data_IF_281724431402
#
_entry.id   IF_281724431402
#
_cell.length_a   1.000
_cell.length_b   1.000
_cell.length_c   1.000
_cell.angle_alpha   90.00
_cell.angle_beta   90.00
_cell.angle_gamma   90.00
#
_symmetry.space_group_name_H-M   'P 1'
#
loop_
_entity.id
_entity.type
_entity.pdbx_description
1 polymer ?
#
# COMPACT_ATOMS: atom_id res chain seq x y z
N UNK A 1 -18.68 41.82 2.26
CA UNK A 1 -19.76 40.40 2.91
C UNK A 1 -19.48 39.98 3.84
N UNK A 2 -19.81 39.85 5.22
CA UNK A 2 -19.69 39.57 6.24
C UNK A 2 -19.41 38.39 6.41
N UNK A 3 -18.68 37.30 6.46
CA UNK A 3 -17.94 36.19 6.25
C UNK A 3 -18.62 35.41 7.91
N UNK A 4 -20.30 34.81 7.85
CA UNK A 4 -20.89 34.23 8.87
C UNK A 4 -20.38 33.02 8.83
N UNK A 5 -19.57 32.35 9.85
CA UNK A 5 -19.20 31.27 9.83
C UNK A 5 -20.37 30.31 10.04
N UNK A 6 -20.59 29.24 9.06
CA UNK A 6 -21.50 27.88 8.90
C UNK A 6 -21.95 27.65 9.99
N UNK A 7 -23.23 27.44 9.89
CA UNK A 7 -23.87 26.55 10.99
C UNK A 7 -23.61 25.06 10.93
N UNK A 8 -22.35 24.45 11.65
CA UNK A 8 -21.95 22.98 11.43
C UNK A 8 -23.23 22.46 11.81
N UNK A 9 -24.44 22.07 12.65
CA UNK A 9 -25.02 21.58 13.25
C UNK A 9 -26.56 21.82 12.07
N UNK A 10 -26.76 23.07 11.73
CA UNK A 10 -28.00 22.68 10.27
C UNK A 10 -27.23 21.92 9.40
N UNK A 11 -25.98 22.02 9.29
CA UNK A 11 -25.27 21.26 7.39
C UNK A 11 -25.69 19.73 8.07
N UNK A 12 -25.60 19.59 9.47
CA UNK A 12 -25.43 17.81 9.58
C UNK A 12 -27.29 17.33 9.26
N UNK A 13 -28.13 18.35 10.37
CA UNK A 13 -29.61 18.08 10.19
C UNK A 13 -29.76 17.38 8.45
N UNK A 14 -29.06 18.68 7.80
CA UNK A 14 -29.39 18.91 6.20
C UNK A 14 -29.13 17.33 5.43
N UNK A 15 -27.63 17.04 5.66
CA UNK A 15 -27.28 15.61 5.36
C UNK A 15 -28.27 14.24 5.82
N UNK A 16 -28.24 13.92 7.00
CA UNK A 16 -29.41 13.51 7.73
C UNK A 16 -30.50 13.50 7.41
N UNK A 17 -31.40 14.37 6.61
CA UNK A 17 -32.40 14.31 6.56
C UNK A 17 -32.07 14.00 4.77
N UNK A 18 -31.62 14.20 4.26
CA UNK A 18 -30.96 13.99 2.67
C UNK A 18 -30.46 12.68 2.41
N UNK A 19 -30.40 11.83 3.91
CA UNK A 19 -29.97 10.17 3.54
C UNK A 19 -31.01 9.39 3.90
N UNK A 20 -31.89 10.07 4.89
CA UNK A 20 -33.30 9.31 5.01
C UNK A 20 -34.23 9.45 4.18
N UNK A 21 -34.07 10.79 3.68
CA UNK A 21 -35.75 10.61 1.75
C UNK A 21 -34.49 11.56 0.89
N UNK A 22 -33.71 9.92 0.15
CA UNK A 22 -32.70 10.44 -0.47
C UNK A 22 -33.24 11.70 -1.91
N UNK A 23 -34.75 11.77 -2.44
CA UNK A 23 -35.06 13.30 -3.04
C UNK A 23 -34.58 14.85 -2.45
N UNK A 24 -34.77 14.26 -1.14
CA UNK A 24 -35.49 15.33 -0.33
C UNK A 24 -34.94 17.03 -0.48
N UNK A 25 -35.47 17.32 -1.86
CA UNK A 25 -35.02 18.35 -2.63
C UNK A 25 -35.16 19.91 -1.90
N UNK A 26 -35.68 20.35 -0.92
CA UNK A 26 -35.25 21.32 -0.23
C UNK A 26 -34.54 21.53 0.60
N UNK A 27 -33.82 20.60 1.44
CA UNK A 27 -33.27 20.15 2.21
C UNK A 27 -31.75 20.46 1.55
N UNK A 28 -31.56 19.67 0.25
CA UNK A 28 -30.28 19.83 -1.00
C UNK A 28 -30.24 21.57 -1.48
N UNK A 29 -32.12 22.13 -1.32
CA UNK A 29 -31.02 23.61 -1.92
C UNK A 29 -31.25 24.36 -0.75
N UNK A 30 -31.36 24.14 0.77
CA UNK A 30 -31.45 24.77 1.44
C UNK A 30 -29.61 24.38 1.90
N UNK A 31 -29.25 23.40 2.18
CA UNK A 31 -27.88 22.99 2.01
C UNK A 31 -26.79 23.61 0.90
N UNK A 32 -27.46 23.87 -0.33
CA UNK A 32 -26.51 24.56 -1.39
C UNK A 32 -26.80 26.55 -0.99
N UNK A 33 -27.70 26.48 -0.96
CA UNK A 33 -27.35 27.91 0.13
C UNK A 33 -26.77 28.49 0.91
N UNK A 34 -27.19 27.70 1.96
CA UNK A 34 -25.87 27.47 3.44
C UNK A 34 -24.48 27.75 2.74
N UNK A 35 -23.84 26.83 2.39
CA UNK A 35 -22.84 27.01 1.74
C UNK A 35 -22.17 27.88 0.85
N UNK A 36 -23.39 28.43 -0.16
CA UNK A 36 -22.98 29.86 -0.97
C UNK A 36 -23.01 31.24 0.35
N UNK A 37 -23.85 30.81 1.17
CA UNK A 37 -23.30 32.16 2.58
C UNK A 37 -22.15 31.83 3.24
N UNK A 38 -21.92 30.63 3.31
CA UNK A 38 -20.22 30.92 4.23
C UNK A 38 -19.10 30.71 2.86
N UNK A 39 -19.31 31.22 2.19
CA UNK A 39 -18.42 30.96 0.84
C UNK A 39 -17.46 30.22 0.33
N UNK A 40 -18.08 29.10 0.83
CA UNK A 40 -17.92 27.52 0.23
C UNK A 40 -18.55 26.88 -1.15
N UNK A 41 -18.02 27.74 -2.14
CA UNK A 41 -18.19 27.86 -3.27
C UNK A 41 -18.57 26.43 -4.30
N UNK A 42 -17.72 25.67 -4.36
CA UNK A 42 -17.07 24.20 -4.82
C UNK A 42 -18.71 23.36 -4.36
N UNK A 43 -18.58 23.52 -2.77
CA UNK A 43 -19.73 22.64 -2.37
C UNK A 43 -20.60 22.97 -2.27
N UNK A 44 -21.57 24.26 -2.63
CA UNK A 44 -22.66 24.72 -3.44
C UNK A 44 -22.86 24.58 -4.29
N UNK A 45 -21.99 24.55 -5.29
CA UNK A 45 -21.66 24.25 -6.84
C UNK A 45 -22.21 22.94 -6.79
N UNK A 46 -21.71 21.38 -5.92
CA UNK A 46 -21.51 20.15 -6.08
C UNK A 46 -23.29 19.77 -5.75
N UNK A 47 -23.88 20.68 -4.67
CA UNK A 47 -24.54 20.75 -4.00
C UNK A 47 -25.73 21.02 -5.29
N UNK A 48 -25.25 21.85 -6.23
CA UNK A 48 -26.66 22.22 -6.41
C UNK A 48 -26.77 21.22 -8.14
N UNK A 49 -25.44 20.90 -8.44
CA UNK A 49 -25.34 19.72 -9.71
C UNK A 49 -26.27 18.61 -9.45
N UNK A 50 -26.25 18.07 -7.52
CA UNK A 50 -26.86 16.98 -7.21
C UNK A 50 -28.42 17.32 -7.56
N UNK A 51 -29.08 18.64 -7.01
CA UNK A 51 -30.10 19.12 -7.00
C UNK A 51 -31.10 19.07 -8.58
N UNK A 52 -30.16 19.53 -9.41
CA UNK A 52 -30.63 19.70 -10.87
C UNK A 52 -30.86 18.37 -11.28
N UNK A 53 -29.93 17.37 -11.01
CA UNK A 53 -29.88 16.02 -10.99
C UNK A 53 -31.32 15.34 -11.39
N UNK A 54 -32.08 15.41 -9.42
CA UNK A 54 -32.98 15.05 -9.47
C UNK A 54 -34.67 15.72 -10.12
N UNK A 55 -33.88 17.37 -9.87
CA UNK A 55 -35.12 17.61 -10.86
C UNK A 55 -35.13 19.37 -11.01
N UNK A 56 -34.64 19.13 -12.04
CA UNK A 56 -34.31 20.65 -13.19
C UNK A 56 -34.95 21.96 -12.57
N UNK A 57 -36.44 21.68 -12.29
CA UNK A 57 -37.22 22.75 -12.32
C UNK A 57 -37.38 23.40 -10.69
N UNK A 58 -36.77 22.63 -9.79
CA UNK A 58 -36.55 23.01 -8.26
C UNK A 58 -35.02 23.96 -7.88
N UNK A 59 -34.60 24.63 -8.99
CA UNK A 59 -33.91 25.59 -8.56
C UNK A 59 -34.95 26.60 -10.01
N UNK A 60 -35.73 27.01 -9.37
CA UNK A 60 -36.58 28.48 -9.55
C UNK A 60 -35.70 29.71 -10.14
N UNK A 61 -36.03 30.90 -10.37
CA UNK A 61 -35.21 31.97 -10.73
C UNK A 61 -34.44 32.18 -9.78
N UNK A 62 -33.40 31.58 -9.01
CA UNK A 62 -32.34 32.21 -7.92
C UNK A 62 -31.54 32.98 -8.94
N UNK A 63 -31.34 33.80 -8.20
CA UNK A 63 -30.28 34.77 -8.95
C UNK A 63 -29.05 34.36 -9.08
N UNK A 64 -28.53 33.98 -7.47
CA UNK A 64 -27.46 33.13 -7.02
C UNK A 64 -27.20 31.97 -7.31
N UNK A 65 -28.14 30.93 -7.96
CA UNK A 65 -27.95 29.42 -8.34
C UNK A 65 -27.45 29.27 -10.17
N UNK A 66 -28.25 30.87 -10.67
CA UNK A 66 -27.92 30.87 -12.09
C UNK A 66 -26.39 31.37 -12.16
N UNK A 67 -25.70 32.21 -11.08
CA UNK A 67 -24.21 32.93 -11.29
C UNK A 67 -24.01 31.65 -10.92
N UNK A 68 -23.60 30.67 -9.93
CA UNK A 68 -22.75 29.39 -9.63
C UNK A 68 -22.78 28.29 -10.53
N UNK A 69 -24.13 27.82 -11.80
CA UNK A 69 -24.20 27.03 -12.58
C UNK A 69 -23.55 27.40 -14.18
N UNK A 70 -23.66 28.71 -14.32
CA UNK A 70 -23.26 29.26 -15.21
C UNK A 70 -21.44 28.99 -15.19
N UNK A 71 -21.10 28.41 -16.67
CA UNK A 71 -19.50 27.93 -16.19
C UNK A 71 -18.49 29.51 -16.22
N UNK A 72 -18.08 29.68 -15.24
CA UNK A 72 -16.92 30.94 -15.60
C UNK A 72 -16.67 31.44 -16.93
N UNK A 73 -17.49 32.83 -17.06
CA UNK A 73 -16.99 33.25 -18.18
C UNK A 73 -15.80 32.71 -18.59
N UNK A 74 -15.52 31.82 -19.82
CA UNK A 74 -14.12 32.06 -20.40
C UNK A 74 -13.25 32.95 -19.96
N UNK A 75 -12.37 32.98 -19.34
CA UNK A 75 -11.27 34.13 -18.96
C UNK A 75 -10.38 33.97 -20.03
N UNK A 76 -10.16 34.50 -20.61
CA UNK A 76 -8.85 34.16 -21.85
C UNK A 76 -8.42 33.00 -20.78
N UNK A 77 -7.38 32.44 -21.53
CA UNK A 77 -6.57 31.31 -21.22
C UNK A 77 -5.70 31.91 -20.41
N UNK A 78 -5.44 31.87 -19.03
CA UNK A 78 -4.32 32.86 -18.48
C UNK A 78 -3.05 32.03 -19.29
N UNK A 79 -2.37 33.03 -20.06
CA UNK A 79 -1.39 32.43 -20.15
C UNK A 79 -0.18 31.65 -19.41
N UNK A 80 -0.62 30.03 -19.54
CA UNK A 80 -0.05 29.11 -18.51
C UNK A 80 1.25 29.92 -19.05
N UNK A 81 2.24 30.77 -17.79
CA UNK A 81 3.34 30.49 -16.99
C UNK A 81 3.25 29.34 -16.73
N UNK A 82 3.85 28.26 -18.07
CA UNK A 82 4.50 27.06 -17.71
C UNK A 82 5.60 27.49 -16.61
N UNK A 83 5.37 27.56 -15.04
CA UNK A 83 5.96 26.98 -13.79
C UNK A 83 7.12 26.02 -14.31
N UNK A 84 8.05 26.24 -14.89
CA UNK A 84 9.17 25.26 -15.51
C UNK A 84 9.67 24.44 -14.42
N UNK A 85 8.85 23.11 -14.25
CA UNK A 85 9.71 22.35 -13.55
C UNK A 85 10.78 22.18 -13.46
N UNK A 86 11.05 22.72 -12.18
CA UNK A 86 13.05 22.98 -11.69
C UNK A 86 13.25 21.46 -12.22
N UNK A 87 14.35 21.58 -13.21
CA UNK A 87 15.00 20.52 -14.04
C UNK A 87 16.06 20.00 -13.00
N UNK A 88 15.47 18.74 -12.40
CA UNK A 88 16.54 18.02 -11.51
C UNK A 88 18.59 18.03 -12.03
N UNK A 89 18.92 18.84 -11.33
CA UNK A 89 20.47 19.17 -11.85
C UNK A 89 21.45 17.59 -12.56
N UNK A 90 21.88 17.95 -13.61
CA UNK A 90 22.49 16.97 -14.06
C UNK A 90 24.16 16.68 -14.24
N UNK A 91 24.72 17.97 -13.71
CA UNK A 91 26.12 17.47 -13.18
C UNK A 91 26.06 18.29 -11.74
N UNK A 92 26.93 18.02 -11.25
CA UNK A 92 27.56 18.00 -9.75
C UNK A 92 27.81 20.06 -9.36
N UNK A 93 28.52 20.73 -11.32
CA UNK A 93 28.24 22.11 -10.88
C UNK A 93 26.87 22.99 -10.94
N UNK A 94 26.17 22.10 -11.97
CA UNK A 94 24.18 22.69 -11.90
C UNK A 94 24.21 22.73 -10.55
N UNK A 95 24.50 21.51 -9.43
CA UNK A 95 23.81 21.61 -8.47
C UNK A 95 24.41 22.59 -7.38
N UNK A 96 25.27 22.59 -7.59
CA UNK A 96 26.23 23.88 -6.85
C UNK A 96 25.32 25.18 -6.76
N UNK A 97 25.21 25.46 -8.09
CA UNK A 97 25.12 26.60 -8.41
C UNK A 97 23.30 26.97 -8.47
N UNK A 98 22.56 25.80 -8.10
CA UNK A 98 20.77 25.56 -7.93
C UNK A 98 21.42 26.09 -5.83
N UNK A 99 22.16 25.35 -5.68
CA UNK A 99 22.57 25.49 -3.91
C UNK A 99 22.56 27.11 -3.64
N UNK A 100 23.57 27.27 -4.46
CA UNK A 100 23.70 29.01 -4.37
C UNK A 100 22.61 29.94 -4.48
N UNK A 101 21.32 29.79 -5.59
CA UNK A 101 20.50 30.28 -5.65
C UNK A 101 19.62 30.51 -4.87
N UNK A 102 19.58 29.06 -4.35
CA UNK A 102 18.32 28.99 -3.04
C UNK A 102 18.87 29.54 -1.74
N UNK A 103 20.17 29.78 -1.46
CA UNK A 103 20.84 30.45 -0.34
C UNK A 103 20.33 31.99 -0.83
N UNK A 104 20.76 32.79 -2.02
CA UNK A 104 20.76 33.97 -2.51
C UNK A 104 18.89 34.23 -2.19
N UNK A 105 18.06 33.64 -2.74
CA UNK A 105 16.88 33.82 -2.61
C UNK A 105 16.58 33.66 -1.55
N UNK A 106 16.91 32.57 -0.87
CA UNK A 106 16.40 32.64 0.59
C UNK A 106 16.66 33.82 1.62
N UNK A 107 17.75 34.23 1.27
CA UNK A 107 18.49 36.07 2.07
C UNK A 107 17.80 37.13 1.85
N UNK A 108 17.37 36.86 0.38
CA UNK A 108 16.25 38.21 -0.06
C UNK A 108 15.04 37.89 0.61
N UNK A 109 14.29 36.39 0.84
CA UNK A 109 13.34 36.47 1.08
C UNK A 109 13.11 36.54 2.39
N UNK A 110 14.00 36.84 3.19
CA UNK A 110 14.31 36.75 4.74
C UNK A 110 14.09 38.62 5.29
N UNK A 111 15.31 39.09 4.31
CA UNK A 111 15.25 40.91 4.31
C UNK A 111 14.02 41.19 4.06
N UNK A 112 13.19 40.58 2.61
CA UNK A 112 11.86 41.25 2.44
C UNK A 112 10.74 40.95 3.40
N UNK A 113 10.56 39.85 4.39
CA UNK A 113 10.17 39.26 5.59
C UNK A 113 10.61 40.46 6.71
N UNK A 114 11.35 40.74 6.81
CA UNK A 114 12.12 41.85 8.03
C UNK A 114 11.59 43.16 7.78
N UNK A 115 11.65 43.34 6.46
CA UNK A 115 11.10 44.54 6.13
C UNK A 115 9.64 44.53 6.48
N UNK A 116 8.72 44.24 5.77
CA UNK A 116 7.52 43.58 6.00
C UNK A 116 7.15 43.44 7.40
N UNK A 117 7.60 43.49 8.12
CA UNK A 117 7.35 43.09 9.54
C UNK A 117 7.55 44.26 10.10
N UNK A 118 8.60 44.95 9.73
CA UNK A 118 8.93 46.65 10.43
C UNK A 118 7.55 47.24 9.74
N UNK A 119 7.06 47.36 8.67
CA UNK A 119 6.28 48.09 7.80
C UNK A 119 4.91 47.64 8.66
N UNK A 120 4.67 46.16 9.38
CA UNK A 120 3.37 45.61 9.87
C UNK A 120 3.22 46.67 11.18
N UNK A 121 4.29 46.58 11.53
CA UNK A 121 4.35 47.46 13.31
C UNK A 121 4.66 48.69 12.85
N UNK A 122 4.76 49.87 12.28
CA UNK A 122 4.48 50.93 11.90
C UNK A 122 2.93 51.13 11.39
N UNK A 123 2.02 50.14 10.65
CA UNK A 123 0.66 50.13 10.64
C UNK A 123 -0.33 50.13 11.45
N UNK A 124 0.49 48.88 12.70
CA UNK A 124 -0.19 48.67 13.87
C UNK A 124 -0.24 49.76 14.49
N UNK A 125 1.22 50.89 15.20
CA UNK A 125 0.89 51.61 15.71
C UNK A 125 0.01 53.00 15.34
N UNK A 126 0.38 53.12 13.82
CA UNK A 126 -0.58 54.40 13.30
C UNK A 126 -1.94 53.96 13.54
N UNK A 127 -2.92 52.47 12.96
CA UNK A 127 -3.73 51.99 13.33
C UNK A 127 -4.11 52.45 15.12
N UNK A 128 -3.26 52.25 16.12
CA UNK A 128 -3.65 52.36 17.64
C UNK A 128 -3.61 54.33 17.82
N UNK A 129 -2.76 54.91 17.13
CA UNK A 129 -3.10 56.61 17.11
C UNK A 129 -4.27 56.93 16.83
N UNK A 130 -4.83 56.07 15.66
CA UNK A 130 -6.21 56.76 14.46
C UNK A 130 -7.58 56.22 15.30
N UNK A 131 -7.32 55.48 16.03
CA UNK A 131 -8.92 55.08 16.32
C UNK A 131 -9.08 54.78 18.07
N UNK A 132 -10.16 55.98 18.27
CA UNK A 132 -10.57 56.70 19.36
C UNK A 132 -11.07 54.99 19.82
N UNK A 133 -11.30 53.76 19.30
CA UNK A 133 -11.65 52.84 19.99
C UNK A 133 -10.74 51.46 18.90
N UNK A 134 -10.25 50.84 19.39
CA UNK A 134 -9.45 50.02 18.59
C UNK A 134 -9.99 48.65 18.39
N UNK A 135 -11.02 48.67 16.92
CA UNK A 135 -11.54 47.56 16.43
C UNK A 135 -10.48 46.31 16.46
N UNK A 136 -11.02 45.45 17.60
CA UNK A 136 -10.31 44.49 18.16
C UNK A 136 -9.55 43.38 17.05
N UNK A 137 -10.87 43.29 15.70
CA UNK A 137 -10.63 42.33 14.64
C UNK A 137 -9.15 42.79 13.77
N UNK A 138 -9.08 44.37 13.76
CA UNK A 138 -8.01 45.30 12.76
C UNK A 138 -6.42 44.17 13.77
N UNK A 139 -6.42 44.90 14.84
CA UNK A 139 -5.18 44.06 15.53
C UNK A 139 -4.73 42.44 15.38
N UNK A 140 -5.92 41.86 15.68
CA UNK A 140 -5.58 40.22 15.44
C UNK A 140 -5.39 39.91 14.17
N UNK A 141 -5.27 40.54 13.22
CA UNK A 141 -5.02 40.65 11.81
C UNK A 141 -3.66 40.46 11.87
N UNK A 142 -3.20 41.45 12.20
CA UNK A 142 -2.07 42.03 11.77
C UNK A 142 -0.27 40.86 12.78
N UNK A 143 -1.49 40.44 13.73
CA UNK A 143 -0.90 39.40 14.65
C UNK A 143 -0.63 38.11 14.31
N UNK A 144 -1.44 37.46 13.56
CA UNK A 144 -1.43 36.65 12.58
C UNK A 144 -0.50 36.29 11.66
N UNK A 145 0.18 37.62 10.97
CA UNK A 145 0.82 37.32 9.92
C UNK A 145 2.14 37.80 10.73
N UNK A 146 2.61 38.45 11.65
CA UNK A 146 3.57 38.65 12.22
C UNK A 146 4.48 37.75 12.87
N UNK A 147 3.51 36.07 13.25
CA UNK A 147 3.83 35.14 13.86
C UNK A 147 4.83 34.44 12.27
N UNK A 148 4.07 34.52 11.45
CA UNK A 148 4.42 33.77 10.12
C UNK A 148 5.96 34.63 9.75
N UNK A 149 5.93 35.87 9.71
CA UNK A 149 6.72 37.14 9.32
C UNK A 149 7.94 36.74 10.26
N UNK A 150 7.96 36.55 11.79
CA UNK A 150 8.68 36.56 12.62
C UNK A 150 9.18 35.12 12.40
N UNK A 151 8.46 33.92 12.21
CA UNK A 151 9.28 32.80 11.77
C UNK A 151 10.08 32.78 10.26
N UNK A 152 9.55 33.31 9.39
CA UNK A 152 10.56 33.13 8.41
C UNK A 152 11.90 33.97 8.54
N UNK A 153 11.94 35.67 9.37
CA UNK A 153 13.25 36.02 9.99
C UNK A 153 14.14 35.47 10.47
N UNK A 154 13.38 34.59 11.28
CA UNK A 154 14.07 33.60 12.48
C UNK A 154 14.61 32.48 11.54
N UNK A 155 14.75 32.36 10.24
CA UNK A 155 14.84 31.11 9.11
C UNK A 155 14.30 29.79 9.91
N UNK A 156 12.97 29.84 10.47
CA UNK A 156 11.76 28.63 10.16
C UNK A 156 11.16 28.73 9.39
N UNK A 157 11.31 28.83 7.88
CA UNK A 157 10.17 28.33 6.91
C UNK A 157 9.58 27.38 6.52
N UNK A 158 9.99 26.73 7.41
CA UNK A 158 9.28 25.54 7.33
C UNK A 158 7.79 25.59 8.29
N UNK A 159 7.63 26.45 9.16
CA UNK A 159 6.44 26.57 9.70
C UNK A 159 5.47 27.94 8.77
N UNK A 160 5.86 28.05 7.82
CA UNK A 160 5.30 29.12 7.16
C UNK A 160 4.21 28.64 5.65
N UNK A 161 5.83 27.48 5.44
CA UNK A 161 5.08 26.93 4.20
C UNK A 161 3.58 25.79 5.14
N UNK A 162 2.83 26.40 4.95
CA UNK A 162 1.69 25.35 5.02
C UNK A 162 1.75 24.53 4.33
N UNK A 163 2.05 23.40 4.79
CA UNK A 163 2.15 22.01 3.99
C UNK A 163 1.03 21.95 3.30
N UNK A 164 0.57 21.63 2.00
CA UNK A 164 0.00 21.17 1.29
C UNK A 164 -1.27 20.19 1.73
N UNK A 165 -2.68 20.67 2.59
CA UNK A 165 -3.63 19.61 2.90
C UNK A 165 -3.26 18.07 1.97
N UNK A 166 -3.84 17.04 2.35
CA UNK A 166 -3.59 16.11 1.63
C UNK A 166 -4.91 16.09 1.09
N UNK A 167 -4.83 15.98 -0.84
CA UNK A 167 -6.00 15.71 -1.61
C UNK A 167 -7.18 15.27 -0.82
N UNK A 168 -8.79 15.10 -1.55
CA UNK A 168 -9.42 14.13 -0.83
C UNK A 168 -9.62 13.13 -1.56
N UNK A 169 -10.03 11.73 -0.47
CA UNK A 169 -9.38 10.42 -0.76
C UNK A 169 -9.92 10.23 -2.18
N UNK A 170 -11.57 10.78 -2.66
CA UNK A 170 -12.12 10.02 -3.99
C UNK A 170 -11.19 10.82 -5.08
N UNK A 171 -10.36 12.04 -4.66
CA UNK A 171 -10.11 12.67 -5.80
C UNK A 171 -8.89 11.81 -6.13
N UNK A 172 -8.09 11.26 -5.52
CA UNK A 172 -7.23 10.37 -5.37
C UNK A 172 -7.39 8.84 -6.05
N UNK A 173 -8.63 8.58 -5.46
CA UNK A 173 -8.71 7.49 -6.08
C UNK A 173 -9.67 7.02 -7.65
N UNK A 174 -9.96 8.04 -8.08
CA UNK A 174 -10.01 8.83 -9.54
C UNK A 174 -9.13 8.88 -10.11
N UNK A 175 -7.77 9.57 -9.64
CA UNK A 175 -6.46 9.14 -10.39
C UNK A 175 -5.90 8.63 -10.44
N UNK A 176 -6.14 6.96 -9.67
CA UNK A 176 -5.69 5.76 -9.85
C UNK A 176 -6.02 5.12 -10.59
N UNK A 177 -7.22 4.87 -10.36
CA UNK A 177 -8.12 5.01 -11.36
C UNK A 177 -8.43 4.97 -12.96
N UNK A 178 -7.48 6.40 -13.44
CA UNK A 178 -7.03 6.63 -14.73
C UNK A 178 -5.59 6.29 -15.27
N UNK A 179 -5.01 5.66 -14.14
CA UNK A 179 -3.88 5.37 -14.40
C UNK A 179 -3.02 3.98 -13.38
N UNK A 180 -3.96 3.30 -14.02
CA UNK A 180 -4.04 1.55 -13.30
C UNK A 180 -2.72 1.34 -12.36
N UNK A 181 -1.71 1.34 -13.76
CA UNK A 181 -0.14 1.22 -13.79
C UNK A 181 0.84 1.75 -12.71
N UNK A 182 -0.03 3.13 -12.53
CA UNK A 182 0.94 4.20 -11.73
C UNK A 182 0.24 4.15 -10.03
N UNK A 183 -0.62 2.92 -9.55
CA UNK A 183 -1.81 3.62 -8.91
C UNK A 183 -1.08 2.83 -7.50
N UNK A 184 0.11 2.15 -7.28
CA UNK A 184 0.80 2.42 -5.98
C UNK A 184 1.48 3.89 -5.61
N UNK A 185 1.99 4.03 -6.67
CA UNK A 185 2.74 5.36 -6.65
C UNK A 185 1.97 6.68 -6.36
N UNK A 186 1.05 6.38 -6.83
CA UNK A 186 -0.11 7.64 -6.49
C UNK A 186 -0.49 7.46 -4.75
N UNK A 187 -1.05 6.20 -4.79
CA UNK A 187 -1.35 6.21 -3.65
C UNK A 187 -0.39 6.14 -2.27
N UNK A 188 1.05 6.10 -2.65
CA UNK A 188 2.09 5.89 -1.92
C UNK A 188 2.23 7.76 -1.89
N UNK A 189 2.23 8.48 -2.61
CA UNK A 189 2.65 9.75 -3.07
C UNK A 189 1.86 10.56 -2.13
N UNK A 190 0.14 9.87 -2.31
CA UNK A 190 -0.40 10.45 -1.24
C UNK A 190 -0.49 10.77 0.28
N UNK A 191 -0.24 9.52 0.35
CA UNK A 191 0.48 8.72 2.09
C UNK A 191 1.60 9.51 2.65
N UNK A 192 2.62 9.67 1.81
CA UNK A 192 3.69 10.51 2.14
C UNK A 192 2.97 12.16 2.15
N UNK A 193 2.54 12.49 1.61
CA UNK A 193 2.07 13.83 1.73
C UNK A 193 1.03 13.90 3.16
N UNK A 194 0.38 12.61 3.36
CA UNK A 194 -0.55 13.06 4.80
C UNK A 194 0.25 12.95 5.63
N UNK A 195 1.64 11.95 5.86
CA UNK A 195 3.11 12.06 7.26
C UNK A 195 3.49 13.24 7.17
N UNK A 196 3.83 13.96 5.55
CA UNK A 196 4.22 15.38 6.10
C UNK A 196 3.42 16.39 6.45
N UNK A 197 1.98 16.12 6.22
CA UNK A 197 1.00 17.05 6.72
C UNK A 197 0.82 16.76 8.13
N UNK A 198 0.74 15.60 8.55
CA UNK A 198 0.76 15.13 10.10
C UNK A 198 1.86 15.78 11.24
N UNK A 199 2.95 15.26 10.44
CA UNK A 199 4.31 15.81 11.18
C UNK A 199 4.36 17.35 11.57
N UNK A 200 3.83 18.29 10.20
CA UNK A 200 3.93 19.76 10.60
C UNK A 200 2.74 20.16 11.35
N UNK A 201 1.70 19.31 11.76
CA UNK A 201 0.88 19.90 12.80
C UNK A 201 0.78 19.15 14.31
N UNK A 202 1.36 18.14 14.16
CA UNK A 202 2.02 17.67 15.98
C UNK A 202 3.59 18.49 16.18
N UNK A 203 3.45 19.05 16.95
CA UNK A 203 4.08 20.27 17.57
C UNK A 203 4.64 18.95 18.77
N UNK A 204 4.69 18.08 19.05
CA UNK A 204 5.52 16.91 19.54
C UNK A 204 6.85 16.68 18.83
N UNK A 205 7.77 16.73 19.13
CA UNK A 205 9.58 16.64 18.78
C UNK A 205 9.55 14.95 18.78
N UNK A 206 8.88 14.32 19.59
CA UNK A 206 8.76 12.79 18.79
C UNK A 206 7.38 12.14 18.81
N UNK A 207 7.35 12.51 17.16
CA UNK A 207 5.98 12.35 16.36
C UNK A 207 5.09 11.18 16.92
N UNK A 208 4.35 10.67 17.35
CA UNK A 208 3.84 9.42 17.76
C UNK A 208 3.62 8.28 16.53
N UNK A 209 4.55 7.35 16.06
CA UNK A 209 4.98 7.13 14.91
C UNK A 209 3.30 5.93 15.05
N UNK A 210 2.70 5.92 16.21
CA UNK A 210 1.43 4.84 16.28
C UNK A 210 0.27 5.64 15.95
N UNK A 211 0.51 7.41 15.99
CA UNK A 211 -0.76 8.24 15.92
C UNK A 211 -0.68 8.62 14.56
N UNK A 212 0.52 8.46 13.54
CA UNK A 212 0.49 8.71 12.34
C UNK A 212 0.23 7.32 11.67
N UNK A 213 0.60 6.22 12.18
CA UNK A 213 0.30 4.92 11.54
C UNK A 213 -1.29 4.94 11.48
N UNK A 214 -1.65 4.99 12.73
CA UNK A 214 -3.46 5.45 12.63
C UNK A 214 -3.91 5.58 11.36
N UNK A 215 -3.75 7.09 11.34
CA UNK A 215 -4.14 8.13 10.72
C UNK A 215 -3.65 7.03 9.03
N UNK A 216 -2.74 6.59 8.53
CA UNK A 216 -2.20 6.39 7.15
C UNK A 216 -3.30 4.73 7.23
N UNK A 217 -3.87 3.88 8.34
CA UNK A 217 -4.44 2.99 8.36
C UNK A 217 -5.84 3.70 7.81
N UNK A 218 -6.35 4.74 8.49
CA UNK A 218 -7.84 5.00 8.40
C UNK A 218 -8.00 5.93 7.24
N UNK A 219 -6.58 6.63 6.36
CA UNK A 219 -6.40 6.95 4.85
C UNK A 219 -6.55 5.85 4.09
N UNK A 220 -5.97 4.85 4.20
CA UNK A 220 -5.68 3.86 3.56
C UNK A 220 -7.26 3.06 3.44
N UNK A 221 -8.10 3.18 4.51
CA UNK A 221 -9.34 2.32 4.37
C UNK A 221 -10.54 3.09 3.62
N UNK A 222 -10.27 4.66 3.92
CA UNK A 222 -10.96 5.93 3.22
C UNK A 222 -10.38 5.50 1.54
N UNK A 223 -9.23 4.99 1.14
CA UNK A 223 -9.41 5.10 -0.16
C UNK A 223 -9.45 4.03 -0.73
N UNK A 224 -8.99 2.79 0.13
CA UNK A 224 -9.87 1.53 -0.50
C UNK A 224 -11.41 1.27 -0.64
N UNK A 225 -11.90 2.04 0.40
CA UNK A 225 -13.51 2.28 -0.15
C UNK A 225 -14.29 3.29 -1.20
N UNK A 226 -13.39 4.04 -1.64
CA UNK A 226 -13.75 4.62 -3.54
C UNK A 226 -13.16 4.39 -4.09
N UNK A 227 -12.19 3.10 -3.94
CA UNK A 227 -11.57 2.22 -4.92
C UNK A 227 -12.46 1.11 -5.47
N UNK A 228 -12.37 0.81 -6.63
CA UNK A 228 -12.69 -0.55 -7.18
C UNK A 228 -12.41 -2.03 -6.94
N UNK A 229 -12.65 -2.79 -6.87
CA UNK A 229 -12.43 -4.32 -5.97
C UNK A 229 -11.08 -4.66 -6.43
N UNK A 230 -11.32 -4.58 -8.12
CA UNK A 230 -9.41 -4.61 -8.53
C UNK A 230 -8.37 -3.47 -7.97
N UNK A 231 -8.71 -2.60 -7.52
CA UNK A 231 -7.83 -1.57 -6.95
C UNK A 231 -7.15 -1.85 -5.55
N UNK A 232 -8.45 -1.80 -5.04
CA UNK A 232 -8.33 -1.80 -3.74
C UNK A 232 -6.64 -2.50 -2.64
N UNK A 233 -6.12 -3.49 -3.48
CA UNK A 233 -4.92 -4.12 -2.91
C UNK A 233 -3.60 -2.79 -3.04
N UNK A 234 -3.53 -1.96 -3.99
CA UNK A 234 -2.79 -1.36 -4.36
C UNK A 234 -2.83 -0.49 -3.06
N UNK A 235 -3.57 0.20 -2.45
CA UNK A 235 -4.00 0.89 -1.18
C UNK A 235 -3.22 0.00 -0.37
N UNK A 236 -2.96 -0.97 -0.35
CA UNK A 236 -2.91 -1.74 0.82
C UNK A 236 -0.81 -1.95 0.94
N UNK A 237 -0.86 -2.37 -0.43
CA UNK A 237 0.61 -2.12 -0.96
C UNK A 237 1.11 -0.96 -0.86
N UNK A 238 0.77 0.23 -1.08
CA UNK A 238 1.39 1.79 -0.38
C UNK A 238 1.32 1.44 0.87
N UNK A 239 0.26 1.23 1.58
CA UNK A 239 0.88 1.56 3.14
C UNK A 239 1.83 0.63 3.18
N UNK A 240 2.13 -0.35 3.16
CA UNK A 240 3.53 -0.83 3.05
C UNK A 240 4.83 -0.49 2.99
N UNK A 241 4.78 0.24 1.50
CA UNK A 241 5.87 0.70 1.25
C UNK A 241 5.97 2.00 2.42
N UNK A 242 5.30 2.81 2.56
CA UNK A 242 5.12 4.05 3.82
C UNK A 242 5.70 3.76 4.57
N UNK A 243 5.13 1.92 5.53
CA UNK A 243 5.17 1.82 6.80
C UNK A 243 7.06 1.57 6.98
N UNK A 244 7.63 1.13 5.72
CA UNK A 244 8.77 0.44 5.66
C UNK A 244 9.27 1.67 5.62
N UNK A 245 9.67 2.30 4.40
CA UNK A 245 10.77 3.84 4.07
C UNK A 245 10.23 4.67 4.94
N UNK A 246 9.18 5.11 5.54
CA UNK A 246 8.83 6.82 6.52
C UNK A 246 8.89 6.27 7.74
N UNK A 247 8.09 5.32 7.96
CA UNK A 247 7.98 5.14 9.80
C UNK A 247 8.75 4.07 10.46
N UNK A 248 9.83 3.47 9.41
CA UNK A 248 11.13 2.34 9.51
C UNK A 248 10.12 1.65 10.39
N UNK A 249 9.13 0.32 10.13
CA UNK A 249 8.70 0.13 10.75
C UNK A 249 9.68 -1.63 10.91
N UNK A 250 9.34 -2.24 12.39
CA UNK A 250 10.91 -3.14 12.80
C UNK A 250 9.99 -4.10 12.64
N UNK A 251 10.94 -5.25 11.39
CA UNK A 251 10.73 -6.29 11.09
C UNK A 251 11.47 -7.90 12.15
N UNK A 252 11.07 -9.28 11.56
CA UNK A 252 11.55 -9.89 11.96
C UNK A 252 13.02 -10.16 11.64
N UNK A 253 13.32 -9.81 10.93
CA UNK A 253 15.12 -9.56 10.41
C UNK A 253 15.10 -8.22 9.46
N UNK A 254 16.62 -8.03 10.02
CA UNK A 254 17.30 -6.34 9.95
C UNK A 254 18.23 -6.11 8.10
N UNK A 255 17.99 -7.92 8.15
CA UNK A 255 19.13 -7.80 6.92
C UNK A 255 18.52 -9.16 5.68
N UNK A 256 18.61 -8.71 4.38
CA UNK A 256 18.24 -9.78 3.47
C UNK A 256 18.84 -11.21 3.40
N UNK A 257 18.33 -11.88 2.71
CA UNK A 257 19.00 -13.29 2.45
C UNK A 257 20.54 -13.17 1.80
N UNK A 258 20.70 -12.25 1.37
CA UNK A 258 21.63 -11.92 0.96
C UNK A 258 22.73 -11.26 1.61
N UNK A 259 22.39 -10.59 3.16
CA UNK A 259 23.04 -9.97 4.18
C UNK A 259 22.48 -7.98 3.69
N UNK A 260 22.30 -7.75 2.95
CA UNK A 260 22.00 -6.50 2.44
C UNK A 260 21.52 -5.93 3.83
N UNK A 261 21.35 -4.66 3.92
CA UNK A 261 20.41 -4.12 5.21
C UNK A 261 18.90 -3.85 4.49
N UNK A 262 17.59 -4.54 5.26
CA UNK A 262 16.32 -4.08 4.96
C UNK A 262 15.97 -2.60 4.53
N UNK A 263 16.80 -2.00 5.13
CA UNK A 263 15.91 -0.02 4.76
C UNK A 263 16.51 0.12 3.60
N UNK A 264 17.80 -0.38 2.84
CA UNK A 264 18.12 -0.31 1.63
C UNK A 264 17.47 -0.76 0.10
N UNK A 265 16.55 -1.77 0.51
CA UNK A 265 15.51 -2.32 -0.23
C UNK A 265 14.87 -1.19 -1.40
N UNK A 266 14.85 -1.13 -2.86
CA UNK A 266 14.58 -0.20 -3.06
C UNK A 266 13.05 -0.76 -3.82
N UNK A 267 11.80 0.44 -3.22
CA UNK A 267 9.85 0.08 -3.32
C UNK A 267 9.45 -0.71 -4.53
N UNK A 268 10.52 -0.97 -5.61
CA UNK A 268 9.87 -1.97 -6.66
C UNK A 268 10.41 -3.30 -6.59
N UNK A 269 11.09 -3.94 -5.62
CA UNK A 269 11.42 -5.05 -5.18
C UNK A 269 10.85 -5.24 -3.81
N UNK A 270 10.51 -4.56 -3.11
CA UNK A 270 10.11 -4.61 -1.63
C UNK A 270 8.64 -5.52 -1.56
N UNK A 271 8.76 -6.37 -0.69
CA UNK A 271 7.55 -7.08 0.17
C UNK A 271 7.57 -7.56 0.96
N UNK A 272 6.47 -7.24 2.01
CA UNK A 272 6.44 -8.26 3.06
C UNK A 272 5.32 -8.74 3.33
N UNK A 273 5.53 -9.95 4.00
CA UNK A 273 4.33 -11.42 4.39
C UNK A 273 4.09 -11.36 5.20
N UNK A 274 2.77 -12.18 5.72
CA UNK A 274 1.84 -12.29 6.63
C UNK A 274 2.74 -12.05 8.09
N UNK A 275 3.84 -12.87 8.22
CA UNK A 275 4.58 -13.22 9.21
C UNK A 275 5.82 -12.34 9.52
N UNK A 276 5.50 -11.00 8.70
CA UNK A 276 6.56 -9.89 9.16
C UNK A 276 7.81 -10.18 8.71
N UNK A 277 8.22 -10.91 7.64
CA UNK A 277 9.00 -10.92 6.73
C UNK A 277 9.49 -10.08 5.96
N UNK A 278 10.19 -8.94 5.55
CA UNK A 278 10.17 -8.37 4.50
C UNK A 278 11.39 -8.96 3.70
N UNK A 279 11.22 -8.93 1.87
CA UNK A 279 11.71 -9.68 1.37
C UNK A 279 12.37 -8.42 0.04
N UNK A 280 13.54 -8.79 -0.22
CA UNK A 280 13.80 -8.38 -1.62
C UNK A 280 13.15 -9.60 -2.30
N UNK A 281 11.91 -9.26 -3.74
CA UNK A 281 11.30 -10.23 -4.41
C UNK A 281 12.52 -10.84 -5.34
N UNK A 282 13.73 -10.37 -5.61
CA UNK A 282 14.74 -10.89 -6.96
C UNK A 282 15.39 -11.97 -5.79
N UNK A 283 15.50 -11.79 -4.36
CA UNK A 283 15.99 -12.98 -4.15
C UNK A 283 15.36 -14.26 -3.26
N UNK A 284 13.92 -13.77 -3.30
CA UNK A 284 12.67 -14.74 -2.68
C UNK A 284 12.46 -15.32 -4.08
N UNK A 285 12.55 -14.96 -5.06
CA UNK A 285 11.92 -15.44 -6.10
C UNK A 285 12.72 -16.34 -6.75
N UNK A 286 14.32 -15.93 -6.46
CA UNK A 286 15.66 -16.83 -6.84
C UNK A 286 15.31 -18.35 -6.06
N UNK A 287 14.87 -18.18 -4.89
CA UNK A 287 15.18 -19.14 -3.46
C UNK A 287 13.54 -19.94 -3.84
N UNK A 288 12.52 -19.37 -4.21
CA UNK A 288 11.78 -19.85 -4.10
C UNK A 288 11.61 -21.06 -5.53
N UNK A 289 12.33 -20.44 -6.95
CA UNK A 289 12.80 -21.65 -8.20
C UNK A 289 13.84 -22.13 -7.65
N UNK A 290 14.80 -22.22 -6.82
CA UNK A 290 15.86 -23.25 -6.90
C UNK A 290 15.19 -24.15 -5.96
N UNK A 291 14.24 -24.07 -5.17
CA UNK A 291 13.32 -25.08 -4.39
C UNK A 291 12.40 -25.97 -5.18
N UNK A 292 12.57 -25.35 -6.45
CA UNK A 292 11.79 -26.73 -7.18
C UNK A 292 9.98 -25.29 -7.29
N UNK A 293 9.93 -24.30 -7.06
CA UNK A 293 8.47 -23.82 -6.93
C UNK A 293 7.88 -24.04 -6.23
N UNK A 294 8.26 -24.59 -5.04
CA UNK A 294 7.63 -24.70 -3.43
C UNK A 294 7.51 -23.29 -2.80
N UNK A 295 6.32 -22.96 -2.46
CA UNK A 295 5.66 -21.80 -1.97
C UNK A 295 6.17 -21.48 -0.38
N UNK A 296 7.30 -21.84 0.01
CA UNK A 296 7.56 -21.67 1.30
C UNK A 296 8.57 -20.52 1.79
N UNK A 297 8.41 -19.91 3.21
CA UNK A 297 9.72 -19.01 3.56
C UNK A 297 10.91 -19.92 3.22
N UNK A 298 12.00 -19.01 2.98
CA UNK A 298 13.32 -19.94 2.92
C UNK A 298 14.35 -19.79 3.66
N UNK A 299 13.58 -18.85 5.03
CA UNK A 299 14.03 -18.72 6.08
C UNK A 299 13.45 -19.11 7.52
N UNK A 300 12.14 -19.32 7.19
CA UNK A 300 11.66 -19.83 8.78
C UNK A 300 11.17 -21.67 8.18
N UNK A 301 11.44 -21.84 6.92
CA UNK A 301 11.08 -23.17 6.53
C UNK A 301 9.33 -23.06 6.05
N UNK A 302 8.28 -22.05 6.58
CA UNK A 302 7.25 -22.54 7.01
C UNK A 302 6.38 -22.23 5.26
N UNK A 303 5.23 -22.61 5.37
CA UNK A 303 4.43 -22.59 3.92
C UNK A 303 3.63 -21.08 4.15
N UNK A 304 3.95 -20.26 2.51
CA UNK A 304 3.39 -19.16 2.51
C UNK A 304 1.65 -18.97 2.90
N UNK A 305 1.24 -18.22 3.20
CA UNK A 305 -0.14 -18.19 3.72
C UNK A 305 -0.33 -17.99 1.88
N UNK A 306 -1.79 -18.51 1.81
CA UNK A 306 -2.48 -18.38 0.34
C UNK A 306 -2.81 -16.94 -0.44
N UNK A 307 -2.69 -16.12 0.90
CA UNK A 307 -2.67 -14.42 0.58
C UNK A 307 -0.92 -14.44 0.38
N UNK A 308 -0.36 -14.59 1.21
CA UNK A 308 0.94 -14.53 0.71
C UNK A 308 1.74 -14.88 -0.65
N UNK A 309 0.55 -16.11 -0.86
CA UNK A 309 1.64 -16.82 -2.35
C UNK A 309 0.86 -16.09 -3.55
N UNK A 310 -0.51 -15.14 -3.45
CA UNK A 310 -1.27 -14.51 -4.08
C UNK A 310 -0.55 -13.34 -4.75
N UNK A 311 0.13 -12.11 -3.29
CA UNK A 311 1.11 -11.36 -3.49
C UNK A 311 2.01 -11.26 -4.35
N UNK A 312 2.50 -12.72 -3.65
CA UNK A 312 4.39 -13.15 -4.16
C UNK A 312 3.60 -12.64 -6.19
N UNK A 313 3.08 -13.61 -6.38
CA UNK A 313 2.59 -14.26 -7.59
C UNK A 313 2.11 -12.77 -8.49
N UNK A 314 1.39 -12.01 -8.00
CA UNK A 314 1.11 -10.49 -8.51
C UNK A 314 2.14 -9.90 -8.80
N UNK A 315 3.47 -9.58 -7.60
CA UNK A 315 4.29 -8.74 -7.88
C UNK A 315 5.24 -8.86 -9.02
N UNK A 316 5.28 -7.68 -9.81
CA UNK A 316 5.73 -7.95 -11.72
C UNK A 316 6.94 -8.97 -11.36
N UNK A 317 8.08 -9.23 -10.09
CA UNK A 317 9.19 -9.84 -10.30
C UNK A 317 8.90 -11.58 -10.03
N UNK A 318 7.68 -11.42 -8.90
CA UNK A 318 6.91 -12.80 -8.37
C UNK A 318 6.17 -13.60 -9.81
N UNK A 319 5.89 -13.08 -10.87
CA UNK A 319 5.07 -13.56 -11.89
C UNK A 319 5.67 -14.44 -12.49
N UNK A 320 7.00 -14.97 -13.02
CA UNK A 320 7.73 -15.94 -13.24
C UNK A 320 7.24 -16.99 -12.34
N UNK A 321 7.19 -16.94 -10.86
CA UNK A 321 6.74 -18.34 -10.11
C UNK A 321 5.26 -18.47 -10.88
N UNK A 322 4.54 -17.63 -11.08
CA UNK A 322 3.11 -18.09 -11.04
C UNK A 322 3.26 -19.53 -12.50
N UNK A 323 3.97 -18.90 -13.58
CA UNK A 323 4.27 -20.45 -14.24
C UNK A 323 4.80 -21.78 -13.63
N UNK A 324 5.86 -21.43 -12.68
CA UNK A 324 5.98 -22.68 -11.51
C UNK A 324 4.72 -23.24 -10.88
N UNK A 325 3.66 -22.78 -10.21
CA UNK A 325 3.06 -23.04 -9.49
C UNK A 325 2.13 -23.73 -10.77
N UNK A 326 1.56 -23.54 -11.67
CA UNK A 326 0.69 -23.96 -12.77
C UNK A 326 1.50 -25.14 -12.85
N UNK A 327 2.80 -25.46 -13.50
CA UNK A 327 3.32 -26.66 -13.99
C UNK A 327 4.02 -27.79 -12.28
N UNK A 328 3.52 -27.21 -10.93
CA UNK A 328 3.60 -27.99 -9.94
C UNK A 328 2.18 -28.26 -9.93
N UNK A 329 0.76 -27.64 -9.75
CA UNK A 329 0.07 -28.18 -10.46
C UNK A 329 -0.53 -28.96 -11.15
N UNK A 330 0.00 -29.19 -12.78
CA UNK A 330 -0.07 -30.14 -13.70
C UNK A 330 0.53 -31.50 -13.08
N UNK A 331 1.67 -31.21 -12.83
CA UNK A 331 2.79 -32.39 -12.38
C UNK A 331 0.91 -33.02 -11.07
N UNK A 332 0.76 -32.50 -10.25
CA UNK A 332 -0.03 -33.23 -9.12
C UNK A 332 -0.94 -33.43 -9.64
N UNK A 333 -1.73 -33.20 -10.74
CA UNK A 333 -2.73 -34.04 -11.71
C UNK A 333 -2.94 -35.21 -12.47
N UNK A 334 -0.98 -35.08 -12.57
CA UNK A 334 -1.09 -36.25 -13.53
C UNK A 334 -0.70 -37.45 -13.31
N UNK A 335 -0.39 -37.65 -11.63
CA UNK A 335 -0.49 -38.72 -10.68
C UNK A 335 -1.82 -39.26 -10.76
N UNK A 336 -1.85 -41.01 -11.25
CA UNK A 336 -2.86 -41.64 -11.29
C UNK A 336 -3.90 -41.89 -9.74
N UNK A 337 -4.36 -42.14 -9.77
CA UNK A 337 -5.37 -42.69 -8.16
C UNK A 337 -4.74 -44.10 -7.71
N UNK A 338 -4.77 -44.60 -9.17
CA UNK A 338 -4.01 -46.15 -8.29
C UNK A 338 -2.24 -45.88 -7.85
N UNK A 339 -1.58 -45.00 -8.34
CA UNK A 339 -0.57 -44.55 -8.07
C UNK A 339 -0.10 -43.79 -6.46
N UNK A 340 -0.98 -43.02 -6.50
CA UNK A 340 -1.40 -42.58 -4.92
C UNK A 340 -1.74 -43.96 -3.91
N UNK A 341 -2.66 -44.77 -3.80
CA UNK A 341 -2.74 -45.70 -3.58
C UNK A 341 -1.37 -46.53 -3.35
N UNK A 342 -0.75 -46.80 -4.68
CA UNK A 342 0.66 -47.53 -3.94
C UNK A 342 1.26 -47.03 -3.10
N UNK A 343 1.63 -45.90 -2.97
CA UNK A 343 2.32 -44.70 -2.44
C UNK A 343 1.97 -44.97 -0.83
N UNK A 344 0.44 -44.75 -1.18
CA UNK A 344 -0.36 -45.03 0.73
C UNK A 344 0.08 -46.33 0.96
N UNK A 345 0.29 -47.21 0.66
CA UNK A 345 0.27 -48.75 0.87
C UNK A 345 1.52 -48.93 1.40
N UNK A 346 2.78 -48.07 0.42
CA UNK A 346 4.16 -48.36 0.79
C UNK A 346 4.50 -47.76 2.24
N UNK A 347 3.76 -46.56 2.12
CA UNK A 347 3.90 -45.69 3.53
C UNK A 347 3.51 -46.59 4.65
N UNK A 348 2.18 -47.18 4.62
CA UNK A 348 1.53 -47.92 5.93
C UNK A 348 3.12 -49.06 6.33
N UNK A 349 3.04 -49.98 5.58
CA UNK A 349 4.16 -50.70 5.15
C UNK A 349 5.66 -50.72 5.75
N UNK A 350 5.62 -49.49 5.31
CA UNK A 350 7.33 -48.54 5.93
C UNK A 350 6.97 -48.40 7.49
N UNK A 351 5.70 -47.87 7.85
CA UNK A 351 5.78 -47.68 9.49
C UNK A 351 5.48 -48.52 9.77
N UNK A 352 5.23 -49.63 9.44
CA UNK A 352 4.49 -50.89 10.43
C UNK A 352 5.89 -51.82 10.59
N UNK A 353 6.89 -51.92 9.89
CA UNK A 353 7.99 -52.45 9.83
C UNK A 353 8.95 -52.12 10.52
N UNK A 354 8.75 -52.94 12.03
CA UNK A 354 9.67 -52.75 13.29
C UNK A 354 10.53 -54.09 12.85
N UNK A 355 10.78 -54.62 12.23
CA UNK A 355 11.73 -55.65 12.15
C UNK A 355 13.11 -55.35 12.01
N UNK A 356 14.63 -55.77 12.74
CA UNK A 356 15.99 -55.57 12.77
C UNK A 356 16.36 -55.60 10.90
N UNK A 357 16.05 -56.46 10.16
CA UNK A 357 16.05 -56.64 9.22
C UNK A 357 15.53 -55.55 8.17
N UNK A 358 14.83 -55.69 8.44
CA UNK A 358 13.71 -54.31 7.56
C UNK A 358 13.06 -55.04 6.13
N UNK A 359 13.47 -56.70 6.20
CA UNK A 359 12.89 -57.05 4.64
C UNK A 359 11.66 -56.85 4.04
N UNK A 360 11.02 -56.36 4.50
CA UNK A 360 9.18 -56.40 4.04
C UNK A 360 9.86 -54.36 3.21
N UNK A 361 10.14 -53.82 4.23
CA UNK A 361 10.40 -52.05 3.77
C UNK A 361 11.34 -52.66 2.37
N UNK A 362 11.72 -53.32 2.16
CA UNK A 362 12.90 -53.42 1.01
C UNK A 362 12.25 -54.11 -0.05
N UNK A 363 11.38 -54.98 0.24
CA UNK A 363 10.83 -55.75 -0.93
C UNK A 363 9.78 -54.91 -1.45
N UNK A 364 8.95 -54.35 -0.53
CA UNK A 364 7.84 -52.91 -1.32
C UNK A 364 8.55 -51.60 -1.71
N UNK A 365 9.64 -51.35 -1.39
CA UNK A 365 10.14 -50.63 -2.17
C UNK A 365 11.13 -51.11 -3.54
N UNK A 366 11.40 -51.78 -3.63
CA UNK A 366 12.03 -52.48 -4.72
C UNK A 366 10.61 -52.73 -5.59
N UNK A 367 9.61 -53.14 -5.27
CA UNK A 367 8.32 -53.61 -5.68
C UNK A 367 7.23 -52.61 -6.39
N UNK A 368 7.44 -51.29 -5.78
CA UNK A 368 7.14 -50.07 -6.24
C UNK A 368 8.21 -49.30 -7.03
N UNK A 369 9.28 -49.58 -7.15
CA UNK A 369 10.47 -49.21 -8.29
C UNK A 369 10.44 -49.76 -9.02
N UNK A 370 9.90 -50.90 -9.26
CA UNK A 370 9.62 -52.11 -10.54
C UNK A 370 8.17 -51.25 -10.99
N UNK A 371 6.98 -51.24 -10.23
CA UNK A 371 6.10 -50.19 -10.63
C UNK A 371 6.64 -48.96 -11.45
N UNK A 372 7.07 -48.47 -10.38
CA UNK A 372 7.22 -46.71 -11.33
C UNK A 372 8.29 -47.16 -12.27
N UNK A 373 8.87 -48.08 -12.97
CA UNK A 373 9.01 -48.61 -14.36
C UNK A 373 8.13 -48.26 -15.34
N UNK A 374 7.22 -48.95 -14.73
CA UNK A 374 6.00 -49.39 -15.99
C UNK A 374 5.13 -47.89 -15.87
N UNK A 375 5.18 -46.98 -15.20
CA UNK A 375 4.56 -45.67 -15.14
C UNK A 375 4.51 -44.89 -16.64
N UNK A 376 3.85 -44.16 -17.50
CA UNK A 376 4.22 -43.17 -18.81
C UNK A 376 4.97 -42.37 -17.89
N UNK A 377 5.62 -41.94 -19.15
CA UNK A 377 7.01 -40.93 -18.87
C UNK A 377 6.74 -39.72 -17.98
N UNK A 378 5.17 -38.85 -18.33
CA UNK A 378 4.62 -37.68 -17.45
C UNK A 378 4.64 -38.24 -16.26
N UNK A 379 4.46 -39.10 -15.98
CA UNK A 379 3.74 -39.78 -14.24
C UNK A 379 5.30 -40.10 -13.74
N UNK A 380 6.22 -40.65 -14.19
CA UNK A 380 7.61 -40.83 -13.95
C UNK A 380 8.08 -39.10 -13.40
N UNK A 381 8.23 -38.57 -14.53
CA UNK A 381 8.49 -37.14 -14.37
C UNK A 381 7.81 -36.08 -13.59
N UNK A 382 6.85 -36.60 -13.00
CA UNK A 382 6.03 -36.09 -12.22
C UNK A 382 6.22 -36.07 -10.67
N UNK A 383 6.44 -37.92 -10.51
CA UNK A 383 6.96 -38.28 -8.83
C UNK A 383 8.61 -37.69 -9.24
N UNK A 384 9.28 -37.59 -9.39
CA UNK A 384 10.73 -37.15 -9.64
C UNK A 384 10.84 -35.64 -9.40
N UNK A 385 9.63 -34.81 -9.92
CA UNK A 385 10.31 -33.18 -9.97
C UNK A 385 9.13 -32.62 -9.10
N UNK A 386 7.92 -33.66 -8.32
CA UNK A 386 7.00 -32.84 -7.85
C UNK A 386 7.38 -32.76 -6.43
N UNK A 387 7.26 -31.53 -5.47
CA UNK A 387 7.82 -31.32 -4.52
C UNK A 387 6.71 -31.22 -3.42
N UNK A 388 6.35 -31.76 -2.72
CA UNK A 388 5.16 -31.72 -2.04
C UNK A 388 5.47 -30.93 -0.46
N UNK A 389 4.59 -30.01 -0.06
CA UNK A 389 4.47 -29.39 0.76
C UNK A 389 4.87 -30.50 2.18
N UNK A 390 5.67 -30.67 2.82
CA UNK A 390 5.95 -32.16 3.61
C UNK A 390 6.29 -31.26 4.90
N UNK A 391 6.44 -31.67 5.87
CA UNK A 391 7.19 -31.43 7.31
C UNK A 391 7.76 -33.32 7.89
N UNK A 392 9.00 -33.17 8.40
CA UNK A 392 9.41 -34.22 8.86
C UNK A 392 8.89 -34.13 10.67
N UNK A 393 8.10 -35.27 10.72
CA UNK A 393 6.89 -34.99 12.02
C UNK A 393 7.56 -35.11 13.87
N UNK A 394 8.95 -35.49 12.54
CA UNK A 394 9.96 -36.36 14.44
C UNK A 394 10.91 -34.83 14.48
N UNK A 395 11.20 -34.08 13.33
CA UNK A 395 12.32 -33.01 13.67
C UNK A 395 11.70 -31.92 13.71
N UNK A 396 10.74 -31.63 12.99
CA UNK A 396 10.09 -30.47 12.30
C UNK A 396 10.69 -29.63 11.26
N UNK A 397 11.36 -30.37 10.50
CA UNK A 397 12.12 -30.10 9.51
C UNK A 397 11.19 -30.28 8.40
N UNK A 398 11.47 -29.02 7.12
CA UNK A 398 10.99 -29.64 6.04
C UNK A 398 11.56 -30.63 5.12
N UNK A 399 10.80 -31.12 4.57
CA UNK A 399 11.25 -31.77 3.25
C UNK A 399 11.89 -31.31 2.28
N UNK A 400 12.75 -31.14 1.10
CA UNK A 400 13.18 -31.00 0.21
C UNK A 400 13.39 -31.74 -0.67
N UNK A 401 12.98 -33.01 -0.71
CA UNK A 401 13.17 -34.20 -1.63
C UNK A 401 12.35 -33.91 -2.51
N UNK A 402 12.04 -34.44 -3.52
CA UNK A 402 10.89 -35.12 -4.32
C UNK A 402 10.63 -36.37 -3.73
N UNK A 403 9.21 -36.92 -4.30
CA UNK A 403 8.90 -38.08 -3.78
C UNK A 403 9.44 -39.47 -4.54
N UNK A 404 9.91 -39.80 -5.96
CA UNK A 404 10.62 -40.16 -6.26
C UNK A 404 12.53 -40.25 -5.95
N UNK A 405 13.30 -39.06 -5.81
CA UNK A 405 14.26 -38.77 -4.95
C UNK A 405 14.07 -40.01 -3.38
N UNK A 406 13.09 -39.68 -2.44
CA UNK A 406 13.28 -39.91 -1.39
C UNK A 406 12.96 -41.18 -1.40
N UNK A 407 12.60 -42.00 -2.22
CA UNK A 407 12.75 -43.40 -2.52
C UNK A 407 13.63 -44.00 -2.93
N UNK A 408 14.40 -43.33 -3.37
CA UNK A 408 15.40 -43.75 -4.49
C UNK A 408 16.46 -43.88 -3.06
N UNK A 409 16.71 -42.85 -2.19
CA UNK A 409 17.77 -42.04 -0.65
C UNK A 409 17.06 -43.68 0.10
N UNK A 410 15.83 -43.69 0.16
CA UNK A 410 15.58 -45.26 1.57
C UNK A 410 16.20 -46.27 0.31
N UNK A 411 15.94 -46.86 -0.51
CA UNK A 411 16.43 -47.69 -1.63
C UNK A 411 18.10 -47.40 -1.57
N UNK A 412 18.65 -46.62 -1.33
CA UNK A 412 20.24 -46.42 -1.06
C UNK A 412 20.73 -46.73 0.38
N UNK A 413 19.81 -46.45 1.48
CA UNK A 413 20.04 -46.64 2.55
C UNK A 413 20.67 -45.14 3.21
N UNK A 414 20.43 -44.20 2.31
CA UNK A 414 20.47 -42.94 2.62
C UNK A 414 19.75 -41.74 3.70
N UNK A 415 18.11 -42.25 3.67
CA UNK A 415 17.26 -42.13 4.17
C UNK A 415 16.49 -43.67 5.10
N UNK A 416 15.97 -43.32 6.39
CA UNK A 416 15.90 -43.88 6.97
C UNK A 416 14.07 -44.04 6.56
N UNK A 417 13.71 -45.24 6.88
CA UNK A 417 12.62 -45.43 5.81
C UNK A 417 11.20 -45.30 6.75
N UNK A 418 11.27 -44.65 7.91
CA UNK A 418 10.21 -43.88 8.76
C UNK A 418 9.90 -42.64 8.23
N UNK A 419 11.10 -42.32 7.94
CA UNK A 419 11.35 -40.62 7.48
C UNK A 419 10.35 -40.79 6.15
N UNK A 420 10.92 -42.01 5.48
CA UNK A 420 10.68 -41.92 3.54
C UNK A 420 9.14 -42.24 4.00
N UNK A 421 8.41 -43.12 4.63
CA UNK A 421 7.36 -42.95 4.77
C UNK A 421 6.34 -41.94 5.74
N UNK A 422 6.71 -41.21 6.40
CA UNK A 422 6.16 -40.01 6.43
C UNK A 422 5.84 -38.87 5.50
N UNK A 423 6.94 -38.33 4.50
CA UNK A 423 7.32 -38.10 3.43
C UNK A 423 6.11 -38.27 2.77
N UNK A 424 5.77 -39.73 2.19
CA UNK A 424 5.12 -40.87 1.64
C UNK A 424 3.28 -40.36 1.73
N UNK A 425 3.43 -40.48 3.29
CA UNK A 425 1.78 -40.15 4.08
C UNK A 425 1.50 -38.52 3.63
N UNK A 426 2.25 -38.03 3.83
CA UNK A 426 2.38 -36.50 3.75
C UNK A 426 1.53 -36.15 1.95
N UNK A 427 2.56 -36.57 0.78
CA UNK A 427 2.38 -36.67 -0.30
C UNK A 427 1.34 -37.47 -0.90
N UNK A 428 0.54 -38.58 -0.09
CA UNK A 428 -0.68 -39.06 -0.37
C UNK A 428 -1.54 -37.89 0.10
N UNK A 429 -1.35 -37.68 1.37
CA UNK A 429 -2.47 -36.40 1.47
C UNK A 429 -2.73 -35.11 0.83
N UNK A 430 -1.34 -34.59 0.61
CA UNK A 430 -1.39 -33.61 -0.29
C UNK A 430 -2.17 -33.95 -2.17
N UNK A 431 -1.13 -34.95 -2.85
CA UNK A 431 -1.81 -35.54 -3.63
C UNK A 431 -3.34 -35.76 -3.69
N UNK A 432 -4.45 -36.30 -3.01
CA UNK A 432 -5.57 -36.45 -3.09
C UNK A 432 -6.31 -35.08 -2.16
N UNK A 433 -6.14 -34.14 -2.00
CA UNK A 433 -6.16 -32.91 -1.44
C UNK A 433 -6.73 -31.82 -3.31
N UNK A 434 -5.59 -32.52 -3.68
CA UNK A 434 -4.96 -31.42 -4.86
C UNK A 434 -5.99 -31.90 -6.52
N UNK A 435 -6.17 -33.07 -6.13
CA UNK A 435 -7.63 -33.22 -6.70
C UNK A 435 -8.94 -32.79 -6.80
#
# INVERSE_FOLDING_TARGET
>A
MATSTPDLTLLNELYEEIERNPPALEARKLLAQQCYQAGWIDAARDALRELRAFDPTALGDEPWAKTLLDPPAKKPPPKKLIKAVPKTPSSPEELEAQKLELIKGYEELRLRAKKMLHENRLLQDLASFSASSPDSESISRFEAHDHDLNALVNGRVHSVLRMRQPAPARGVAREMEQSPEKAVDIAASDLEDVVRWLRSHSSSVSGDKDAIREALVKRTQTLSAALPDALKKHASTALMHIEHEVLRRKYNCEETMYGDPVADIPRARFLVTDDNYPWDMEELAAAIKSNGGVMRNPLTKQLFTTADVRTIVQHPLGQCLAALQIEQSKLSEGIRAKTIDELDQMAKVLLADMSEDQMKSREILDAFMAYATTLPDSEQVALDKLRVPAIDTHTGIPFDTSVGEAVRDAQGNKLCFHKCADLLSQAVSYLRKSR
#
